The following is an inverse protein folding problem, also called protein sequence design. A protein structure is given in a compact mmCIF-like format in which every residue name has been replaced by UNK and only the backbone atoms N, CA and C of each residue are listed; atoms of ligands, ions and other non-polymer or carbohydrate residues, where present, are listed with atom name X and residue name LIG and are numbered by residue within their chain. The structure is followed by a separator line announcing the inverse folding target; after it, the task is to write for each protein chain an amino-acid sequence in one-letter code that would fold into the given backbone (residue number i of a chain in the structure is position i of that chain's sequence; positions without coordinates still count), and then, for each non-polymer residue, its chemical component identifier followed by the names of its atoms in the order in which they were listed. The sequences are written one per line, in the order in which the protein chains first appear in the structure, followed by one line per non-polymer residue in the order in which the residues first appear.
data_IF_081612690448
#
_entry.id   IF_081612690448
#
_cell.length_a   1.000
_cell.length_b   1.000
_cell.length_c   1.000
_cell.angle_alpha   90.00
_cell.angle_beta   90.00
_cell.angle_gamma   90.00
#
_symmetry.space_group_name_H-M   'P 1'
#
loop_
_entity.id
_entity.type
_entity.pdbx_description
1 polymer ?
#
# COMPACT_ATOMS: atom_id res chain seq x y z
N UNK A 1 -27.61 -2.07 -4.48
CA UNK A 1 -26.92 -3.22 -5.32
C UNK A 1 -25.51 -2.33 -6.20
N UNK A 2 -25.98 -1.16 -5.68
CA UNK A 2 -25.06 0.24 -6.72
C UNK A 2 -23.63 0.30 -5.86
N UNK A 3 -23.89 -0.42 -4.54
CA UNK A 3 -22.65 -0.08 -3.89
C UNK A 3 -21.48 -1.23 -3.88
N UNK A 4 -21.73 -2.47 -4.05
CA UNK A 4 -21.08 -3.26 -4.45
C UNK A 4 -20.13 -3.13 -5.74
N UNK A 5 -20.62 -2.32 -6.92
CA UNK A 5 -20.07 -2.11 -8.02
C UNK A 5 -19.08 -1.25 -7.83
N UNK A 6 -19.58 -0.09 -7.29
CA UNK A 6 -19.02 1.13 -6.81
C UNK A 6 -17.32 1.01 -6.11
N UNK A 7 -17.60 0.10 -5.35
CA UNK A 7 -16.09 -0.40 -4.11
C UNK A 7 -15.40 -1.37 -5.63
N UNK A 8 -15.91 -2.47 -6.08
CA UNK A 8 -15.11 -2.69 -7.07
C UNK A 8 -14.78 -1.68 -7.98
N UNK A 9 -15.07 -0.82 -8.66
CA UNK A 9 -14.60 0.17 -9.33
C UNK A 9 -13.49 0.75 -8.70
N UNK A 10 -13.96 1.39 -7.32
CA UNK A 10 -12.75 2.01 -6.40
C UNK A 10 -11.74 1.18 -6.15
N UNK A 11 -12.05 0.07 -6.17
CA UNK A 11 -10.85 -0.86 -6.21
C UNK A 11 -9.66 -0.76 -7.26
N UNK A 12 -10.48 -0.21 -8.37
CA UNK A 12 -9.54 -0.82 -9.78
C UNK A 12 -8.73 0.62 -10.37
N UNK A 13 -9.32 1.62 -9.47
CA UNK A 13 -9.01 3.07 -9.31
C UNK A 13 -7.50 2.88 -9.10
N UNK A 14 -6.22 3.11 -9.46
CA UNK A 14 -4.73 3.58 -9.32
C UNK A 14 -4.17 4.08 -7.75
N UNK A 15 -4.00 4.05 -6.92
CA UNK A 15 -3.77 4.32 -5.69
C UNK A 15 -2.24 4.59 -5.66
N UNK A 16 -1.72 5.79 -5.39
CA UNK A 16 -0.46 5.87 -4.99
C UNK A 16 0.10 5.24 -3.81
N UNK A 17 1.42 4.42 -4.01
CA UNK A 17 2.00 3.98 -2.90
C UNK A 17 2.70 5.41 -2.03
N UNK A 18 2.57 5.67 -1.12
CA UNK A 18 3.62 7.32 -1.08
C UNK A 18 4.30 6.57 0.76
N UNK A 19 4.22 5.44 0.71
CA UNK A 19 4.89 5.12 2.28
C UNK A 19 5.13 3.94 2.74
N UNK A 20 6.71 4.10 2.78
CA UNK A 20 7.29 2.64 3.32
C UNK A 20 7.82 2.42 4.71
N UNK A 21 7.26 1.16 4.85
CA UNK A 21 7.76 0.99 6.60
C UNK A 21 8.94 0.49 7.05
N UNK A 22 9.56 1.48 7.58
CA UNK A 22 11.39 0.80 7.57
C UNK A 22 11.23 -0.17 8.96
N UNK A 23 11.61 -1.06 9.50
CA UNK A 23 11.32 -2.10 10.47
C UNK A 23 12.91 -2.02 10.93
N UNK A 24 12.93 -2.55 12.11
CA UNK A 24 13.94 -2.62 12.72
C UNK A 24 15.44 -3.09 12.59
N UNK A 25 15.06 -4.13 11.72
CA UNK A 25 16.39 -5.19 10.86
C UNK A 25 16.77 -4.28 9.91
N UNK A 26 16.28 -3.05 9.19
CA UNK A 26 16.35 -2.57 8.32
C UNK A 26 15.82 -2.91 6.70
N UNK A 27 15.19 -3.87 6.82
CA UNK A 27 14.11 -3.67 6.12
C UNK A 27 13.11 -2.78 5.79
N UNK A 28 12.84 -2.48 4.60
CA UNK A 28 11.47 -2.09 4.19
C UNK A 28 10.36 -2.03 2.81
N UNK A 29 8.66 -2.06 3.30
CA UNK A 29 8.27 -2.51 2.70
C UNK A 29 6.99 -1.20 2.72
N UNK A 30 6.72 -1.64 1.53
CA UNK A 30 5.58 -0.55 0.94
C UNK A 30 4.27 -0.45 1.94
N UNK A 31 3.91 0.14 2.11
CA UNK A 31 2.55 0.05 2.60
C UNK A 31 1.33 0.35 1.47
N UNK A 32 0.51 -0.47 1.68
CA UNK A 32 -1.16 -0.33 0.79
C UNK A 32 -1.91 1.18 1.35
N UNK A 33 -1.99 2.10 0.36
CA UNK A 33 -2.70 3.18 0.15
C UNK A 33 -4.07 3.10 1.04
N UNK A 34 -4.68 1.97 1.08
CA UNK A 34 -5.96 1.72 1.22
C UNK A 34 -6.53 0.81 2.45
N UNK A 35 -5.81 -0.15 3.00
CA UNK A 35 -5.73 -0.67 3.95
C UNK A 35 -4.52 -0.48 5.54
N UNK A 36 -3.52 0.01 4.29
CA UNK A 36 -2.56 0.34 5.56
C UNK A 36 -1.55 -0.98 5.89
N UNK A 37 -1.64 -1.66 5.42
CA UNK A 37 -1.13 -2.98 5.43
C UNK A 37 0.42 -3.16 4.87
N UNK A 38 1.47 -3.43 5.07
CA UNK A 38 2.99 -3.65 4.35
C UNK A 38 2.77 -4.96 3.16
N UNK A 39 3.16 -4.56 2.25
CA UNK A 39 3.10 -5.37 1.09
C UNK A 39 4.23 -6.14 0.78
N UNK A 40 4.53 -6.94 0.53
CA UNK A 40 5.48 -8.16 -0.03
C UNK A 40 5.95 -8.07 -0.63
N UNK A 41 5.71 -7.42 -1.88
CA UNK A 41 6.28 -6.67 -2.72
C UNK A 41 6.58 -5.84 -3.48
N UNK A 42 7.13 -4.68 -3.12
CA UNK A 42 7.28 -3.99 -4.34
C UNK A 42 7.00 -3.70 -5.83
N UNK A 43 6.04 -2.43 -6.59
CA UNK A 43 5.60 -2.51 -7.71
C UNK A 43 4.63 -3.93 -8.15
N UNK A 44 4.06 -4.68 -7.17
CA UNK A 44 3.03 -5.35 -7.77
C UNK A 44 1.71 -4.25 -7.97
N UNK A 45 0.64 -5.02 -8.84
CA UNK A 45 -0.50 -4.10 -9.38
C UNK A 45 -1.49 -4.07 -8.37
N UNK A 46 -1.76 -5.14 -7.63
CA UNK A 46 -2.96 -5.22 -6.62
C UNK A 46 -2.08 -5.34 -5.29
N UNK A 47 -2.90 -4.85 -4.30
CA UNK A 47 -2.63 -5.34 -2.37
C UNK A 47 -3.38 -6.69 -2.20
N UNK A 48 -2.56 -7.89 -1.86
CA UNK A 48 -2.81 -9.06 -1.41
C UNK A 48 -3.79 -9.23 -0.59
N UNK A 49 -4.14 -8.19 0.20
CA UNK A 49 -5.03 -8.12 1.33
C UNK A 49 -6.41 -7.57 0.75
N UNK A 50 -6.84 -6.31 0.53
CA UNK A 50 -7.92 -5.62 -0.02
C UNK A 50 -8.01 -5.58 -1.48
N UNK A 51 -7.09 -6.29 -2.45
CA UNK A 51 -7.12 -5.91 -4.11
C UNK A 51 -7.12 -4.39 -4.16
N UNK A 52 -6.60 -3.55 -3.66
CA UNK A 52 -6.48 -2.29 -4.17
C UNK A 52 -5.57 -2.22 -5.04
N UNK A 53 -5.91 -1.59 -6.53
CA UNK A 53 -4.93 -1.70 -7.66
C UNK A 53 -3.89 -0.13 -7.41
N UNK A 54 -2.58 -0.24 -7.46
CA UNK A 54 -1.56 0.33 -7.01
C UNK A 54 -0.66 1.26 -7.90
N UNK A 55 -0.38 2.32 -7.87
CA UNK A 55 0.09 3.04 -8.54
C UNK A 55 1.34 3.47 -7.93
N UNK A 56 2.59 2.98 -8.92
CA UNK A 56 3.85 3.62 -8.42
C UNK A 56 4.83 4.37 -9.07
N UNK A 57 4.09 5.51 -9.31
CA UNK A 57 4.77 6.57 -10.30
C UNK A 57 5.86 7.39 -9.32
N UNK A 58 5.21 7.18 -8.37
CA UNK A 58 5.75 8.71 -7.44
C UNK A 58 6.41 7.74 -6.43
N UNK A 59 6.46 6.91 -6.45
CA UNK A 59 7.38 5.91 -5.33
C UNK A 59 9.23 5.86 -4.66
N UNK A 60 9.36 6.65 -5.66
CA UNK A 60 10.99 6.70 -5.46
C UNK A 60 10.87 7.92 -4.25
N UNK A 61 9.98 9.24 -3.90
CA UNK A 61 10.01 9.87 -2.97
C UNK A 61 8.71 9.80 -1.66
N UNK A 62 8.56 7.93 -1.41
CA UNK A 62 7.73 7.66 -0.83
C UNK A 62 8.10 7.99 1.01
N UNK A 63 7.41 8.66 1.83
CA UNK A 63 7.67 8.90 2.66
C UNK A 63 8.19 7.58 3.65
N UNK A 64 9.24 7.57 4.36
CA UNK A 64 10.21 6.30 5.22
C UNK A 64 9.50 6.79 6.73
N UNK A 65 8.57 5.52 6.93
CA UNK A 65 7.68 5.39 8.46
C UNK A 65 8.80 4.38 9.06
N UNK A 66 8.98 4.81 10.33
CA UNK A 66 9.69 3.85 11.03
C UNK A 66 8.70 3.04 11.91
N UNK A 67 8.58 1.66 11.87
CA UNK A 67 8.48 1.06 12.69
C UNK A 67 8.61 1.29 14.42
N UNK A 68 8.01 0.94 14.99
CA UNK A 68 8.02 1.01 16.80
C UNK A 68 7.68 0.41 17.37
N UNK A 69 8.52 -1.00 17.74
CA UNK A 69 7.85 -1.84 19.03
C UNK A 69 6.73 -1.28 20.19
N UNK A 70 5.35 -1.53 20.52
CA UNK A 70 4.46 -1.13 21.30
C UNK A 70 5.18 -1.95 22.61
N UNK A 71 5.57 -0.62 23.73
CA UNK A 71 6.45 -1.37 24.75
C UNK A 71 4.92 -1.00 25.66
#
# INVERSE_FOLDING_TARGET
MNIVLEEAVSYRKPLPVTEIMLFTNGEGFPICPRCGITLDRAYQHYCDRCGQCLDWKGFSRAKVIRWKPRE
#
